data_IF_695176769411
#
_entry.id   IF_695176769411
#
_cell.length_a   1.000
_cell.length_b   1.000
_cell.length_c   1.000
_cell.angle_alpha   90.00
_cell.angle_beta   90.00
_cell.angle_gamma   90.00
#
_symmetry.space_group_name_H-M   'P 1'
#
loop_
_entity.id
_entity.type
_entity.pdbx_description
1 polymer ?
#
# COMPACT_ATOMS: atom_id res chain seq x y z
N UNK A 1 -27.06 19.39 -47.18
CA UNK A 1 -26.86 17.54 -45.96
C UNK A 1 -25.77 17.00 -46.85
N UNK A 2 -25.40 16.87 -46.59
CA UNK A 2 -24.11 15.63 -46.75
C UNK A 2 -24.85 13.96 -46.72
N UNK A 3 -24.75 13.85 -48.14
CA UNK A 3 -25.10 12.34 -47.91
C UNK A 3 -23.96 11.49 -47.33
N UNK A 4 -24.28 10.53 -46.27
CA UNK A 4 -23.83 10.07 -45.95
C UNK A 4 -22.88 9.01 -47.01
N UNK A 5 -22.02 7.90 -45.67
CA UNK A 5 -21.76 6.72 -46.70
C UNK A 5 -22.82 5.67 -46.50
N UNK A 6 -23.29 5.26 -47.46
CA UNK A 6 -24.14 4.12 -47.80
C UNK A 6 -23.77 2.86 -48.82
N UNK A 7 -24.79 1.97 -48.25
CA UNK A 7 -24.90 0.35 -49.23
C UNK A 7 -26.12 0.17 -49.56
N UNK A 8 -26.01 -0.51 -50.79
CA UNK A 8 -27.38 -1.16 -51.47
C UNK A 8 -26.91 -2.97 -51.45
N UNK A 9 -27.90 -3.58 -51.77
CA UNK A 9 -27.73 -4.75 -52.57
C UNK A 9 -28.57 -4.88 -54.27
N UNK A 10 -27.48 -5.17 -54.95
CA UNK A 10 -28.33 -5.34 -56.84
C UNK A 10 -28.34 -6.43 -56.56
N UNK A 11 -29.35 -6.98 -57.74
CA UNK A 11 -29.28 -8.19 -58.59
C UNK A 11 -28.59 -7.97 -59.79
N UNK A 12 -27.40 -8.67 -59.90
CA UNK A 12 -26.69 -8.58 -61.58
C UNK A 12 -27.72 -9.71 -62.09
N UNK A 13 -28.20 -9.84 -63.44
CA UNK A 13 -28.44 -10.46 -64.70
C UNK A 13 -28.23 -11.45 -64.76
N UNK A 14 -27.13 -12.27 -63.97
CA UNK A 14 -27.01 -13.56 -63.79
C UNK A 14 -27.43 -14.03 -62.05
N UNK A 15 -28.15 -13.59 -61.20
CA UNK A 15 -28.65 -13.66 -60.01
C UNK A 15 -27.11 -13.89 -59.02
N UNK A 16 -26.33 -13.70 -59.19
CA UNK A 16 -25.50 -13.13 -58.03
C UNK A 16 -25.52 -11.81 -57.46
N UNK A 17 -25.65 -11.86 -55.98
CA UNK A 17 -25.38 -10.63 -55.17
C UNK A 17 -24.72 -9.82 -55.43
N UNK A 18 -24.55 -8.34 -55.57
CA UNK A 18 -23.76 -7.02 -55.80
C UNK A 18 -23.68 -6.54 -54.83
N UNK A 19 -23.03 -5.87 -54.21
CA UNK A 19 -22.86 -5.08 -53.11
C UNK A 19 -22.05 -3.50 -53.79
N UNK A 20 -23.10 -2.60 -53.65
CA UNK A 20 -22.83 -1.14 -53.93
C UNK A 20 -22.61 -0.07 -52.76
N UNK A 21 -21.55 0.43 -53.09
CA UNK A 21 -21.11 1.16 -52.27
C UNK A 21 -21.30 3.06 -52.77
N UNK A 22 -22.07 3.81 -51.52
CA UNK A 22 -22.58 4.88 -52.29
C UNK A 22 -22.10 6.03 -51.51
N UNK A 23 -22.04 7.15 -51.85
CA UNK A 23 -21.77 8.64 -50.94
C UNK A 23 -20.03 8.23 -50.79
N UNK A 24 -19.64 9.43 -49.94
CA UNK A 24 -18.39 9.09 -49.49
C UNK A 24 -17.92 8.11 -48.47
N UNK A 25 -16.62 7.75 -48.55
CA UNK A 25 -16.13 6.20 -47.52
C UNK A 25 -15.15 7.15 -46.55
N UNK A 26 -14.93 7.74 -46.07
CA UNK A 26 -14.31 8.87 -45.01
C UNK A 26 -14.49 8.50 -43.74
N UNK A 27 -13.30 8.03 -42.88
CA UNK A 27 -13.27 8.08 -41.68
C UNK A 27 -14.25 8.78 -40.85
N UNK A 28 -14.79 9.95 -41.18
CA UNK A 28 -16.02 10.63 -40.63
C UNK A 28 -17.27 10.21 -41.27
N UNK A 29 -17.21 9.69 -42.20
CA UNK A 29 -18.58 8.94 -42.65
C UNK A 29 -19.16 7.37 -42.30
N UNK A 30 -18.06 6.84 -42.53
CA UNK A 30 -18.15 5.59 -42.64
C UNK A 30 -18.66 4.79 -41.32
N UNK A 31 -18.50 5.50 -39.95
CA UNK A 31 -18.99 5.11 -38.86
C UNK A 31 -20.26 4.51 -38.44
N UNK A 32 -20.80 5.04 -39.29
CA UNK A 32 -22.47 4.75 -39.10
C UNK A 32 -23.04 3.86 -39.81
N UNK A 33 -22.52 3.07 -40.99
CA UNK A 33 -22.81 1.81 -41.82
C UNK A 33 -21.83 0.61 -41.56
N UNK A 34 -20.39 0.86 -40.74
CA UNK A 34 -19.48 -0.06 -40.19
C UNK A 34 -20.11 -1.40 -39.16
N UNK A 35 -20.98 -0.94 -38.59
CA UNK A 35 -21.69 -2.25 -37.65
C UNK A 35 -22.63 -3.17 -38.57
N UNK A 36 -23.09 -2.42 -39.31
CA UNK A 36 -24.22 -3.29 -40.42
C UNK A 36 -23.86 -4.04 -41.45
N UNK A 37 -22.02 -3.15 -42.27
CA UNK A 37 -21.48 -4.05 -42.93
C UNK A 37 -20.64 -5.24 -42.34
N UNK A 38 -20.13 -5.12 -41.00
CA UNK A 38 -19.72 -6.07 -40.26
C UNK A 38 -20.86 -7.46 -39.58
N UNK A 39 -21.87 -7.07 -39.79
CA UNK A 39 -23.22 -8.11 -39.82
C UNK A 39 -23.13 -8.49 -40.79
N UNK A 40 -22.93 -8.23 -41.76
CA UNK A 40 -23.34 -9.01 -43.61
C UNK A 40 -22.80 -10.83 -43.55
N UNK A 41 -23.46 -11.43 -43.75
CA UNK A 41 -22.91 -12.88 -44.36
C UNK A 41 -23.34 -13.15 -45.48
N UNK A 42 -22.68 -14.29 -45.77
CA UNK A 42 -23.01 -15.00 -47.23
C UNK A 42 -21.82 -14.32 -48.43
N UNK A 43 -22.06 -15.00 -49.76
CA UNK A 43 -20.91 -14.65 -50.74
C UNK A 43 -21.43 -13.58 -51.49
N UNK A 44 -20.65 -12.96 -51.77
CA UNK A 44 -21.07 -11.28 -52.72
C UNK A 44 -20.57 -11.02 -53.78
N UNK A 45 -20.82 -11.54 -55.35
CA UNK A 45 -19.93 -11.55 -56.28
C UNK A 45 -19.12 -11.05 -56.62
N UNK A 46 -19.27 -9.53 -56.48
CA UNK A 46 -19.05 -8.12 -56.70
C UNK A 46 -19.18 -7.43 -56.13
N UNK A 47 -18.49 -6.27 -55.11
CA UNK A 47 -18.29 -5.06 -54.71
C UNK A 47 -18.22 -4.28 -55.19
N UNK A 48 -19.32 -2.60 -55.47
CA UNK A 48 -19.07 -2.23 -56.30
C UNK A 48 -18.83 -0.42 -55.67
N UNK A 49 -17.57 -0.17 -56.00
CA UNK A 49 -17.06 1.16 -55.91
C UNK A 49 -18.02 2.67 -56.79
N UNK A 50 -18.15 2.02 -57.78
CA UNK A 50 -18.16 3.01 -58.76
C UNK A 50 -19.19 4.53 -58.63
N UNK A 51 -19.66 4.46 -57.54
CA UNK A 51 -21.17 5.40 -56.68
C UNK A 51 -20.19 6.04 -55.72
N UNK A 52 -18.59 5.87 -55.32
CA UNK A 52 -18.26 5.84 -54.12
C UNK A 52 -17.76 7.41 -54.67
N UNK A 53 -18.10 8.63 -54.10
CA UNK A 53 -17.63 10.05 -54.25
C UNK A 53 -16.11 10.32 -53.67
N UNK A 54 -16.14 9.68 -52.70
CA UNK A 54 -14.34 10.43 -51.81
C UNK A 54 -14.48 8.89 -51.00
N UNK A 55 -13.04 8.46 -50.82
CA UNK A 55 -12.15 7.17 -50.38
C UNK A 55 -10.91 8.11 -49.77
N UNK A 56 -10.88 7.74 -48.32
CA UNK A 56 -9.34 7.54 -47.80
C UNK A 56 -8.58 6.05 -47.20
N UNK A 57 -7.77 6.05 -46.34
CA UNK A 57 -7.27 5.02 -45.94
C UNK A 57 -7.60 4.10 -45.49
N UNK A 58 -9.36 4.41 -44.38
CA UNK A 58 -10.13 3.83 -43.89
C UNK A 58 -10.75 2.94 -44.35
N UNK A 59 -11.57 3.67 -45.59
CA UNK A 59 -12.48 3.74 -46.09
C UNK A 59 -12.34 2.89 -47.03
N UNK A 60 -10.65 2.63 -47.83
CA UNK A 60 -10.60 1.53 -48.80
C UNK A 60 -10.04 0.02 -47.97
N UNK A 61 -9.64 0.35 -46.55
CA UNK A 61 -9.46 -0.70 -45.90
C UNK A 61 -10.89 -1.19 -45.46
N UNK A 62 -11.99 -0.79 -45.12
CA UNK A 62 -12.95 -1.48 -44.91
C UNK A 62 -13.38 -2.26 -46.36
N UNK A 63 -13.21 -1.72 -47.62
CA UNK A 63 -13.73 -2.21 -48.62
C UNK A 63 -12.63 -3.49 -48.85
N UNK A 64 -11.70 -3.26 -48.69
CA UNK A 64 -10.49 -4.43 -49.05
C UNK A 64 -10.94 -5.24 -47.92
N UNK A 65 -11.27 -5.23 -46.94
CA UNK A 65 -11.37 -5.98 -45.34
C UNK A 65 -12.63 -6.79 -45.82
N UNK A 66 -13.77 -5.92 -46.05
CA UNK A 66 -14.88 -6.43 -46.68
C UNK A 66 -14.94 -7.89 -47.92
N UNK A 67 -14.13 -6.94 -49.02
CA UNK A 67 -14.10 -8.03 -50.23
C UNK A 67 -13.46 -9.49 -49.75
N UNK A 68 -12.16 -9.16 -48.87
CA UNK A 68 -11.45 -10.29 -48.64
C UNK A 68 -12.91 -11.16 -47.94
N UNK A 69 -13.26 -10.98 -46.70
CA UNK A 69 -14.37 -11.57 -46.23
C UNK A 69 -15.65 -12.04 -46.66
N UNK A 70 -16.46 -11.66 -47.53
CA UNK A 70 -17.65 -11.96 -48.37
C UNK A 70 -16.87 -12.72 -49.85
N UNK A 71 -15.85 -12.77 -50.03
CA UNK A 71 -15.26 -13.14 -51.23
C UNK A 71 -15.41 -12.41 -52.41
N UNK A 72 -15.35 -11.54 -52.56
CA UNK A 72 -16.12 -10.67 -52.92
C UNK A 72 -15.19 -9.38 -54.57
N UNK A 73 -15.40 -9.60 -55.45
CA UNK A 73 -14.33 -8.85 -56.70
C UNK A 73 -14.48 -7.36 -56.53
N UNK A 74 -13.37 -6.62 -56.06
CA UNK A 74 -13.70 -5.09 -56.47
C UNK A 74 -13.76 -4.29 -57.21
N UNK A 75 -15.08 -3.73 -57.94
CA UNK A 75 -14.97 -3.15 -59.25
C UNK A 75 -15.44 -1.71 -58.84
N UNK A 76 -15.58 -0.93 -60.48
CA UNK A 76 -15.49 0.48 -60.36
C UNK A 76 -14.64 1.59 -59.56
N UNK A 77 -13.84 1.00 -58.91
CA UNK A 77 -12.59 1.52 -58.39
C UNK A 77 -12.34 3.02 -59.20
N UNK A 78 -12.29 4.09 -58.65
CA UNK A 78 -11.61 4.86 -59.46
C UNK A 78 -10.25 5.49 -59.16
N UNK A 79 -8.93 5.81 -59.86
CA UNK A 79 -8.09 5.49 -59.55
C UNK A 79 -7.03 5.89 -58.40
N UNK A 80 -7.87 7.16 -57.60
CA UNK A 80 -7.27 7.10 -56.23
C UNK A 80 -7.96 6.11 -54.90
N UNK A 81 -9.15 5.16 -55.62
CA UNK A 81 -9.76 3.96 -54.51
C UNK A 81 -8.56 3.30 -55.22
N UNK A 82 -8.02 2.89 -56.25
CA UNK A 82 -7.07 1.79 -56.56
C UNK A 82 -5.98 1.92 -55.64
N UNK A 83 -5.64 3.04 -56.02
CA UNK A 83 -4.15 3.18 -55.02
C UNK A 83 -4.05 2.87 -53.58
N UNK A 84 -5.36 3.28 -53.13
CA UNK A 84 -5.19 3.22 -51.53
C UNK A 84 -5.63 1.70 -51.59
N UNK A 85 -6.40 1.21 -52.25
CA UNK A 85 -6.94 -0.18 -52.17
C UNK A 85 -5.29 -0.98 -51.76
N UNK A 86 -4.44 -0.94 -52.96
CA UNK A 86 -3.03 -1.24 -52.94
C UNK A 86 -2.49 -0.93 -52.39
N UNK A 87 -2.09 0.63 -51.70
CA UNK A 87 -1.38 0.66 -50.39
C UNK A 87 -1.75 -0.33 -49.10
N UNK A 88 -2.99 -0.43 -49.08
CA UNK A 88 -3.61 -0.96 -47.89
C UNK A 88 -3.27 -2.40 -47.84
N UNK A 89 -3.51 -3.19 -49.27
CA UNK A 89 -3.22 -4.37 -49.28
C UNK A 89 -1.82 -5.18 -49.13
N UNK A 90 -1.35 -4.01 -49.90
CA UNK A 90 0.58 -4.20 -48.88
C UNK A 90 0.79 -4.04 -47.83
N UNK A 91 0.03 -3.18 -46.79
CA UNK A 91 0.05 -3.04 -45.36
C UNK A 91 -0.82 -4.11 -44.49
N UNK A 92 -1.38 -4.81 -45.09
CA UNK A 92 -2.00 -5.54 -44.30
C UNK A 92 -1.12 -6.82 -44.00
N UNK A 93 -0.18 -6.57 -42.95
CA UNK A 93 0.50 -7.28 -41.96
C UNK A 93 -0.63 -7.85 -40.90
N UNK A 94 -0.27 -9.60 -40.94
CA UNK A 94 -0.85 -10.21 -39.95
C UNK A 94 0.07 -10.22 -38.89
N UNK A 95 0.52 -8.36 -38.70
CA UNK A 95 1.27 -8.77 -36.84
C UNK A 95 0.45 -8.90 -35.97
N UNK A 96 0.43 -10.29 -35.51
CA UNK A 96 -0.36 -10.53 -34.15
C UNK A 96 -0.22 -9.13 -33.14
N UNK A 97 -1.42 -8.64 -32.87
CA UNK A 97 -1.13 -7.78 -31.83
C UNK A 97 -1.75 -8.08 -30.59
N UNK A 98 -1.74 -9.37 -30.16
CA UNK A 98 -1.65 -10.11 -28.59
C UNK A 98 -0.30 -10.23 -28.59
N UNK A 99 0.21 -10.21 -27.43
CA UNK A 99 0.93 -10.78 -26.49
C UNK A 99 1.02 -12.17 -26.54
N UNK A 100 1.91 -13.19 -27.33
CA UNK A 100 1.36 -14.99 -27.07
C UNK A 100 1.07 -15.15 -25.57
N UNK A 101 0.15 -14.95 -25.49
CA UNK A 101 -0.34 -15.47 -23.93
C UNK A 101 0.27 -16.80 -23.49
N UNK A 102 1.51 -17.11 -22.79
CA UNK A 102 2.21 -17.90 -22.00
C UNK A 102 0.80 -19.35 -21.85
N UNK A 103 0.89 -20.32 -21.94
CA UNK A 103 0.54 -21.15 -21.21
C UNK A 103 -0.06 -21.26 -19.52
N UNK A 104 -0.79 -21.39 -19.04
CA UNK A 104 -0.76 -21.59 -17.72
C UNK A 104 -0.07 -21.77 -16.65
N UNK A 105 0.60 -23.25 -17.46
CA UNK A 105 1.30 -23.50 -16.52
C UNK A 105 2.52 -23.26 -16.79
N UNK A 106 2.92 -22.35 -17.69
CA UNK A 106 4.47 -21.02 -17.90
C UNK A 106 4.24 -19.80 -16.70
N UNK A 107 2.70 -19.30 -17.12
CA UNK A 107 2.54 -18.03 -16.44
C UNK A 107 2.39 -17.79 -15.28
N UNK A 108 1.92 -19.16 -14.49
CA UNK A 108 1.88 -19.51 -13.04
C UNK A 108 3.41 -19.32 -12.21
N UNK A 109 4.13 -20.21 -12.87
CA UNK A 109 5.77 -20.49 -12.04
C UNK A 109 6.26 -18.70 -12.69
N UNK A 110 6.30 -18.20 -13.59
CA UNK A 110 6.92 -16.86 -14.13
C UNK A 110 6.33 -16.05 -12.90
N UNK A 111 4.87 -15.66 -12.56
CA UNK A 111 4.79 -15.04 -11.88
C UNK A 111 5.04 -14.82 -10.66
N UNK A 112 5.21 -16.60 -10.20
CA UNK A 112 6.03 -16.51 -8.80
C UNK A 112 7.02 -16.24 -8.76
N UNK A 113 8.06 -16.84 -9.90
CA UNK A 113 9.29 -16.27 -9.80
C UNK A 113 9.66 -14.64 -9.87
N UNK A 114 8.70 -14.26 -10.55
CA UNK A 114 8.56 -12.64 -10.22
C UNK A 114 8.91 -11.51 -8.89
N UNK A 115 7.46 -12.42 -8.38
CA UNK A 115 7.57 -12.07 -7.26
C UNK A 115 8.78 -12.05 -6.40
N UNK A 116 9.00 -13.60 -6.63
CA UNK A 116 10.48 -14.05 -5.35
C UNK A 116 11.27 -13.34 -5.58
N UNK A 117 11.79 -13.02 -7.01
CA UNK A 117 12.70 -12.22 -7.08
C UNK A 117 12.53 -10.77 -6.73
N UNK A 118 11.04 -9.92 -7.01
CA UNK A 118 11.14 -8.83 -5.82
C UNK A 118 11.37 -8.73 -4.30
N UNK A 119 10.41 -9.45 -3.95
CA UNK A 119 10.72 -9.84 -2.52
C UNK A 119 11.96 -10.00 -1.97
N UNK A 120 13.31 -10.46 -2.90
CA UNK A 120 14.58 -10.62 -2.95
C UNK A 120 15.15 -9.49 -2.86
N UNK A 121 15.01 -8.42 -3.88
CA UNK A 121 15.37 -7.80 -4.11
C UNK A 121 14.95 -6.27 -2.91
N UNK A 122 13.51 -6.85 -2.01
CA UNK A 122 12.95 -5.56 -1.23
C UNK A 122 13.98 -6.20 0.23
N UNK A 123 13.96 -7.60 0.40
CA UNK A 123 14.41 -7.93 1.77
C UNK A 123 16.20 -7.28 1.73
N UNK A 124 17.09 -7.41 0.66
CA UNK A 124 18.15 -6.50 0.44
C UNK A 124 18.58 -5.21 0.14
N UNK A 125 17.00 -4.44 0.01
CA UNK A 125 17.28 -2.89 0.29
C UNK A 125 16.99 -3.08 1.79
N UNK A 126 16.24 -3.35 2.55
CA UNK A 126 15.76 -3.79 3.99
C UNK A 126 16.93 -3.57 4.64
N UNK A 127 18.37 -4.64 4.51
CA UNK A 127 19.17 -5.07 4.55
C UNK A 127 20.19 -3.66 4.74
N UNK A 128 20.50 -3.43 3.50
CA UNK A 128 20.90 -2.40 2.97
C UNK A 128 20.74 -0.74 3.37
N UNK A 129 19.47 -0.99 4.13
CA UNK A 129 19.32 0.38 4.58
C UNK A 129 19.71 0.16 6.60
N UNK A 130 19.50 -0.76 6.90
CA UNK A 130 19.50 -1.37 8.16
C UNK A 130 20.92 -1.16 8.51
N UNK A 131 22.26 -1.81 7.06
CA UNK A 131 23.73 -1.29 7.54
C UNK A 131 23.67 -0.01 7.37
N UNK A 132 23.30 0.96 6.38
CA UNK A 132 23.23 2.38 6.69
C UNK A 132 23.01 3.17 7.73
N UNK A 133 22.10 2.22 8.80
CA UNK A 133 22.18 3.51 9.81
C UNK A 133 23.01 2.42 11.12
N UNK A 134 22.98 1.58 10.95
CA UNK A 134 24.44 0.59 11.80
C UNK A 134 25.62 1.89 11.71
N UNK A 135 26.42 1.71 10.26
CA UNK A 135 27.14 2.76 9.75
C UNK A 135 27.15 4.44 10.27
N UNK A 136 26.16 4.69 10.23
CA UNK A 136 25.77 6.21 10.81
C UNK A 136 26.01 6.03 12.22
N UNK A 137 25.39 5.20 12.51
CA UNK A 137 25.66 5.11 14.29
C UNK A 137 26.85 5.23 14.44
N UNK A 138 27.68 3.99 13.62
CA UNK A 138 29.11 4.09 14.30
C UNK A 138 30.03 5.40 14.17
N UNK A 139 29.54 5.84 13.04
CA UNK A 139 30.38 7.40 12.63
C UNK A 139 29.80 8.21 13.65
N UNK A 140 28.65 8.64 14.18
CA UNK A 140 28.11 9.31 15.40
C UNK A 140 29.23 9.01 16.37
N UNK A 141 29.04 7.68 16.84
CA UNK A 141 29.49 7.62 18.08
C UNK A 141 31.23 8.20 17.79
N UNK A 142 32.62 8.10 17.00
CA UNK A 142 33.74 8.29 16.14
C UNK A 142 33.28 9.68 16.19
N UNK A 143 32.17 10.70 15.50
CA UNK A 143 32.39 11.64 15.55
C UNK A 143 31.00 12.45 16.05
N UNK A 144 30.87 12.45 17.11
CA UNK A 144 29.77 13.56 18.23
C UNK A 144 29.74 14.76 18.17
N UNK A 145 30.40 15.43 17.33
CA UNK A 145 30.34 16.92 16.95
C UNK A 145 29.32 16.99 15.63
N UNK A 146 28.87 15.94 14.81
CA UNK A 146 27.92 15.87 13.62
C UNK A 146 26.69 15.37 14.47
N UNK A 147 25.95 15.09 15.35
CA UNK A 147 25.17 14.55 16.35
C UNK A 147 24.42 16.10 16.48
N UNK A 148 23.11 16.03 15.67
CA UNK A 148 22.31 17.30 15.61
C UNK A 148 21.34 16.95 16.70
N UNK A 149 21.92 17.30 18.24
CA UNK A 149 20.82 17.16 19.33
C UNK A 149 19.72 18.01 19.23
N UNK A 150 19.52 19.34 18.42
CA UNK A 150 18.61 20.18 18.82
C UNK A 150 17.43 19.05 17.80
N UNK A 151 17.60 18.31 16.27
CA UNK A 151 16.91 17.31 15.69
C UNK A 151 16.48 16.18 16.87
N UNK A 152 17.09 15.75 17.52
CA UNK A 152 16.63 15.02 18.65
C UNK A 152 15.37 14.99 19.80
N UNK A 153 15.64 16.62 20.16
CA UNK A 153 14.75 17.55 21.62
C UNK A 153 13.77 17.45 20.57
N UNK A 154 13.56 17.93 19.47
CA UNK A 154 12.47 18.16 18.45
C UNK A 154 11.58 16.93 18.41
N UNK A 155 12.35 16.04 17.80
CA UNK A 155 11.51 14.56 17.52
C UNK A 155 11.29 13.80 19.33
N UNK A 156 11.74 13.79 20.53
CA UNK A 156 11.30 13.58 21.30
C UNK A 156 10.21 14.24 21.66
N UNK A 157 10.02 15.57 22.00
CA UNK A 157 8.36 16.35 21.92
C UNK A 157 7.61 16.19 21.04
N UNK A 158 7.60 15.84 19.50
CA UNK A 158 7.07 15.26 18.63
C UNK A 158 6.38 13.46 18.68
N UNK A 159 7.41 12.76 19.35
CA UNK A 159 6.56 11.73 19.37
C UNK A 159 6.34 11.48 20.40
N UNK A 160 6.85 11.99 21.51
CA UNK A 160 6.61 11.56 23.33
C UNK A 160 5.63 12.56 23.65
N UNK A 161 5.62 14.11 24.15
CA UNK A 161 4.69 15.00 24.83
C UNK A 161 3.38 14.94 23.80
N UNK A 162 3.59 15.30 22.08
CA UNK A 162 1.97 15.31 21.68
C UNK A 162 1.49 14.29 21.84
N UNK A 163 2.09 13.04 21.90
CA UNK A 163 1.72 11.57 21.71
C UNK A 163 0.47 11.45 23.22
N UNK A 164 1.00 11.91 23.83
CA UNK A 164 0.76 11.68 25.31
C UNK A 164 -1.14 11.67 25.78
N UNK A 165 -1.76 12.82 25.17
CA UNK A 165 -3.35 12.92 25.38
C UNK A 165 -3.85 11.64 24.64
N UNK A 166 -3.70 11.23 23.31
CA UNK A 166 -3.97 9.91 22.91
C UNK A 166 -3.55 9.09 23.38
N UNK A 167 -2.65 8.58 23.55
CA UNK A 167 -1.96 7.28 24.39
C UNK A 167 -2.72 7.02 25.82
N UNK A 168 -3.12 8.82 26.15
CA UNK A 168 -3.69 8.42 27.59
C UNK A 168 -4.94 7.89 27.74
N UNK A 169 -5.97 8.61 26.66
CA UNK A 169 -7.32 8.35 26.65
C UNK A 169 -7.37 7.15 25.95
N UNK A 170 -6.69 6.41 25.19
CA UNK A 170 -6.85 5.14 24.66
C UNK A 170 -6.87 4.25 25.76
N UNK A 171 -5.07 4.29 26.32
CA UNK A 171 -4.84 3.31 26.95
C UNK A 171 -6.41 3.03 29.02
N UNK A 172 -6.43 4.16 28.82
CA UNK A 172 -7.59 4.33 29.87
C UNK A 172 -8.34 4.32 29.71
N UNK A 173 -9.75 4.18 28.52
CA UNK A 173 -10.66 3.03 27.96
C UNK A 173 -10.24 2.03 27.75
N UNK A 174 -9.03 1.04 27.56
CA UNK A 174 -8.72 0.29 27.27
C UNK A 174 -8.78 -0.47 28.39
N UNK A 175 -8.58 0.21 29.61
CA UNK A 175 -8.18 -0.47 31.14
C UNK A 175 -9.66 -0.63 31.84
N UNK A 176 -10.50 0.36 31.11
CA UNK A 176 -12.20 0.23 31.51
C UNK A 176 -12.41 -1.25 31.22
N UNK A 177 -12.41 -1.40 29.64
CA UNK A 177 -13.06 -2.50 28.95
C UNK A 177 -12.38 -3.91 29.66
N UNK A 178 -10.76 -3.77 29.75
CA UNK A 178 -10.12 -4.91 29.76
C UNK A 178 -10.90 -5.29 31.57
N UNK A 179 -11.13 -4.26 32.94
CA UNK A 179 -11.51 -4.93 34.08
C UNK A 179 -12.64 -4.98 33.65
N UNK A 180 -14.11 -4.41 33.31
CA UNK A 180 -15.09 -4.80 33.02
C UNK A 180 -15.24 -6.13 32.36
N UNK A 181 -14.63 -6.54 31.47
CA UNK A 181 -14.73 -8.01 30.89
C UNK A 181 -14.03 -8.73 31.91
N UNK A 182 -12.99 -8.60 32.82
CA UNK A 182 -12.38 -9.39 33.64
C UNK A 182 -13.23 -9.94 34.57
N UNK A 183 -14.00 -8.40 35.27
CA UNK A 183 -14.99 -8.89 35.84
C UNK A 183 -15.88 -9.47 35.88
N UNK A 184 -16.49 -9.85 34.83
CA UNK A 184 -17.81 -10.60 34.42
C UNK A 184 -17.27 -11.86 33.91
N UNK A 185 -16.17 -12.09 33.68
CA UNK A 185 -15.83 -13.60 32.99
C UNK A 185 -15.57 -14.21 34.36
N UNK A 186 -14.63 -13.59 35.53
CA UNK A 186 -14.21 -14.15 36.46
C UNK A 186 -15.45 -14.26 37.82
N UNK A 187 -16.41 -13.65 37.49
CA UNK A 187 -17.96 -14.06 38.61
C UNK A 187 -18.16 -14.95 38.23
N UNK A 188 -18.55 -15.39 37.07
CA UNK A 188 -18.77 -16.94 36.77
C UNK A 188 -18.09 -18.00 37.74
N UNK A 189 -17.32 -17.61 38.40
CA UNK A 189 -16.08 -18.81 39.02
C UNK A 189 -16.23 -17.85 40.49
N UNK A 190 -16.95 -17.22 40.95
CA UNK A 190 -16.87 -16.44 42.60
C UNK A 190 -15.64 -15.41 42.46
N UNK A 191 -14.92 -15.88 41.33
CA UNK A 191 -13.33 -14.51 41.42
C UNK A 191 -12.89 -13.61 41.12
N UNK A 192 -14.12 -12.86 41.56
CA UNK A 192 -14.10 -11.20 41.02
C UNK A 192 -13.14 -10.54 40.94
N UNK A 193 -12.67 -10.70 42.61
CA UNK A 193 -11.61 -9.77 42.95
C UNK A 193 -9.99 -10.46 42.15
N UNK A 194 -10.05 -11.41 41.48
CA UNK A 194 -8.83 -11.73 41.01
C UNK A 194 -8.73 -10.92 39.61
N UNK A 195 -10.09 -9.79 39.08
CA UNK A 195 -9.90 -9.19 38.19
C UNK A 195 -8.84 -7.78 38.07
N UNK A 196 -7.98 -7.74 39.65
CA UNK A 196 -7.05 -6.59 39.85
C UNK A 196 -6.20 -7.30 39.69
N UNK A 197 -5.42 -8.64 39.51
CA UNK A 197 -4.69 -9.43 39.05
C UNK A 197 -4.74 -9.70 37.43
N UNK A 198 -5.55 -9.69 36.83
CA UNK A 198 -5.61 -9.67 35.13
C UNK A 198 -5.38 -8.43 35.19
N UNK A 199 -5.77 -7.92 35.15
CA UNK A 199 -5.92 -5.41 34.91
C UNK A 199 -4.27 -5.16 35.13
N UNK A 200 -3.77 -5.93 36.40
CA UNK A 200 -2.13 -5.48 36.59
C UNK A 200 -1.36 -6.21 35.69
N UNK A 201 -0.97 -7.49 35.61
CA UNK A 201 -0.28 -8.32 34.91
C UNK A 201 -0.45 -8.24 33.68
N UNK A 202 -1.67 -8.24 33.04
CA UNK A 202 -1.76 -8.22 31.37
C UNK A 202 -1.68 -6.40 30.93
N UNK A 203 -1.92 -5.68 31.71
CA UNK A 203 -1.26 -4.08 31.21
C UNK A 203 0.26 -3.58 31.43
N UNK A 204 0.61 -4.23 32.62
CA UNK A 204 2.14 -3.65 32.79
C UNK A 204 2.82 -4.86 31.50
N UNK A 205 2.70 -6.26 31.98
CA UNK A 205 3.20 -7.34 31.03
C UNK A 205 3.61 -6.60 29.24
N UNK A 206 1.96 -6.79 28.76
CA UNK A 206 2.07 -6.95 27.26
C UNK A 206 0.67 -5.85 26.62
N UNK A 207 -0.33 -5.66 27.37
CA UNK A 207 -1.08 -4.50 26.63
C UNK A 207 -0.51 -3.39 26.71
N UNK A 208 0.29 -2.70 27.56
CA UNK A 208 0.48 -0.98 27.76
C UNK A 208 1.53 -0.58 26.81
N UNK A 209 2.53 -1.30 26.43
CA UNK A 209 3.37 -1.10 26.11
C UNK A 209 2.78 -1.50 24.16
N UNK A 210 2.25 -3.33 23.88
CA UNK A 210 1.43 -3.16 22.49
C UNK A 210 0.77 -2.09 22.14
N UNK A 211 0.13 -1.91 22.79
CA UNK A 211 -1.08 -0.78 22.16
C UNK A 211 -0.18 0.95 22.33
N UNK A 212 0.55 1.40 22.95
CA UNK A 212 1.21 2.65 22.79
C UNK A 212 2.52 2.11 21.53
N UNK A 213 2.86 0.80 21.20
CA UNK A 213 3.32 0.66 19.63
C UNK A 213 2.54 1.15 18.83
N UNK A 214 1.57 -0.11 18.40
CA UNK A 214 0.11 0.33 17.47
C UNK A 214 0.07 2.15 17.33
N UNK A 215 -0.28 3.21 18.86
CA UNK A 215 -0.61 3.92 18.68
C UNK A 215 0.37 4.58 18.11
N UNK A 216 2.13 4.65 18.09
CA UNK A 216 2.92 5.40 17.71
C UNK A 216 3.13 4.96 16.12
N UNK A 217 2.68 4.01 15.86
CA UNK A 217 2.94 3.22 14.77
C UNK A 217 2.48 4.32 13.88
N UNK A 218 0.79 4.28 14.01
CA UNK A 218 -0.40 4.80 13.72
C UNK A 218 0.07 6.53 13.49
N UNK A 219 0.60 7.55 14.70
CA UNK A 219 0.36 8.58 14.57
C UNK A 219 1.95 8.92 14.27
N UNK A 220 3.23 8.72 14.60
CA UNK A 220 4.40 9.31 14.72
C UNK A 220 4.84 8.00 13.18
N UNK A 221 5.17 7.11 13.40
CA UNK A 221 5.73 6.04 12.33
C UNK A 221 5.27 6.85 11.08
N UNK A 222 3.29 7.15 11.16
CA UNK A 222 3.15 7.54 9.44
C UNK A 222 3.89 8.71 9.28
N UNK A 223 3.80 10.28 10.21
CA UNK A 223 4.32 11.32 10.32
C UNK A 223 6.08 11.45 9.55
N UNK A 224 6.77 10.41 10.20
CA UNK A 224 7.90 10.33 10.02
C UNK A 224 8.26 9.98 7.83
N UNK A 225 7.00 8.83 8.17
CA UNK A 225 7.12 8.46 6.41
C UNK A 225 6.38 9.64 5.89
N UNK A 226 5.54 10.48 5.71
CA UNK A 226 4.67 11.76 5.35
C UNK A 226 6.10 12.80 5.27
N UNK A 227 6.82 12.64 6.32
CA UNK A 227 7.42 13.70 6.54
C UNK A 227 8.95 13.40 5.40
N UNK A 228 9.80 12.99 5.51
CA UNK A 228 10.61 12.19 4.87
C UNK A 228 10.31 11.68 3.01
N UNK A 229 9.16 11.33 3.14
CA UNK A 229 8.58 11.07 1.55
C UNK A 229 8.74 12.38 1.20
N UNK A 230 7.77 13.64 1.74
CA UNK A 230 7.80 14.93 0.95
C UNK A 230 9.10 15.29 0.77
N UNK A 231 10.23 15.66 1.97
CA UNK A 231 11.41 16.16 1.57
C UNK A 231 12.26 15.38 0.95
N UNK A 232 11.99 14.18 0.16
CA UNK A 232 12.42 13.01 -1.17
C UNK A 232 11.66 13.73 -2.05
N UNK A 233 10.53 13.62 -2.26
CA UNK A 233 9.80 14.34 -3.49
C UNK A 233 10.15 16.13 -3.78
N UNK A 234 10.35 16.88 -2.77
CA UNK A 234 11.33 18.13 -2.77
C UNK A 234 12.67 18.34 -3.44
N UNK A 235 13.54 16.37 -3.18
CA UNK A 235 14.82 16.94 -3.64
C UNK A 235 15.63 17.26 -2.77
N UNK A 236 14.67 17.56 -1.27
CA UNK A 236 15.93 18.36 -0.13
C UNK A 236 16.86 17.25 0.38
N UNK A 237 16.59 15.75 0.25
CA UNK A 237 17.13 15.18 0.45
C UNK A 237 18.56 14.56 -0.01
N UNK A 238 18.15 14.94 -1.50
CA UNK A 238 19.45 14.97 -2.66
C UNK A 238 20.19 15.88 -2.75
N UNK A 239 19.60 17.58 -2.13
CA UNK A 239 20.22 18.32 -1.81
C UNK A 239 21.30 18.52 -0.97
N UNK A 240 20.86 17.75 0.28
CA UNK A 240 21.70 17.07 1.62
C UNK A 240 23.19 16.90 1.30
N UNK A 241 22.64 15.54 0.02
CA UNK A 241 23.89 14.64 -0.23
C UNK A 241 24.68 15.28 -1.00
N UNK A 242 24.06 16.32 -1.75
CA UNK A 242 24.94 17.25 -2.55
C UNK A 242 26.17 18.31 -2.08
N UNK A 243 25.53 18.89 -0.94
CA UNK A 243 26.37 19.55 0.10
C UNK A 243 27.45 18.71 1.41
N UNK A 244 27.48 17.69 0.63
CA UNK A 244 28.22 16.69 1.81
C UNK A 244 27.70 15.90 3.52
N UNK A 245 26.26 16.48 3.62
CA UNK A 245 25.62 15.84 4.45
C UNK A 245 25.19 14.79 4.42
N UNK A 246 25.19 14.09 5.31
CA UNK A 246 24.07 12.43 5.41
C UNK A 246 22.90 12.96 6.01
N UNK A 247 21.99 11.90 5.15
CA UNK A 247 20.89 12.71 5.72
C UNK A 247 20.34 11.17 7.06
N UNK A 248 20.86 9.99 6.67
CA UNK A 248 20.69 9.28 7.28
C UNK A 248 20.95 9.32 8.75
N UNK A 249 22.35 10.30 9.04
CA UNK A 249 22.85 11.24 10.26
C UNK A 249 21.91 12.19 10.82
N UNK A 250 21.61 12.91 10.13
CA UNK A 250 20.45 14.23 10.27
C UNK A 250 19.10 14.09 10.36
N UNK A 251 18.52 13.06 9.77
CA UNK A 251 17.19 12.91 9.63
C UNK A 251 17.14 11.87 10.13
N UNK A 252 17.54 10.71 10.01
CA UNK A 252 16.54 9.18 10.36
C UNK A 252 17.38 8.74 11.50
N UNK A 253 18.58 8.64 12.48
CA UNK A 253 18.61 8.44 13.53
C UNK A 253 18.24 9.34 14.55
N UNK A 254 17.99 10.62 14.46
CA UNK A 254 17.49 11.19 15.77
C UNK A 254 15.86 10.76 15.33
N UNK A 255 15.20 10.45 14.43
CA UNK A 255 13.62 10.12 14.57
C UNK A 255 13.58 8.30 15.65
N UNK A 256 14.83 7.97 14.94
CA UNK A 256 14.55 6.23 15.51
C UNK A 256 15.53 6.43 16.84
N UNK A 257 16.37 6.89 17.21
CA UNK A 257 16.33 7.30 18.94
C UNK A 257 15.13 8.14 19.69
N UNK A 258 14.59 8.83 19.10
CA UNK A 258 13.37 9.52 19.87
C UNK A 258 12.00 8.25 20.11
N UNK A 259 11.82 7.54 19.20
CA UNK A 259 10.72 6.83 18.80
C UNK A 259 11.49 5.66 19.93
N UNK A 260 12.68 5.13 20.14
CA UNK A 260 13.27 4.28 20.72
C UNK A 260 13.49 4.50 22.55
N UNK A 261 13.93 5.80 22.56
CA UNK A 261 13.25 6.36 24.27
C UNK A 261 11.97 6.75 24.60
N UNK A 262 11.02 7.29 23.71
CA UNK A 262 9.90 7.86 24.37
C UNK A 262 9.12 6.27 24.29
N UNK A 263 9.22 5.33 23.01
CA UNK A 263 8.39 4.25 23.65
C UNK A 263 8.42 3.45 25.16
N UNK A 264 10.19 3.99 25.69
CA UNK A 264 9.82 3.41 26.86
C UNK A 264 9.53 3.74 27.67
N UNK A 265 9.49 5.35 27.71
CA UNK A 265 8.35 6.64 28.56
C UNK A 265 6.97 6.25 28.27
N UNK A 266 6.41 6.52 27.26
CA UNK A 266 4.79 6.35 26.86
C UNK A 266 4.28 4.52 27.19
N UNK A 267 5.44 3.85 27.20
CA UNK A 267 4.60 2.36 27.35
C UNK A 267 4.07 2.07 28.91
N UNK A 268 4.74 2.84 29.75
CA UNK A 268 5.11 2.76 31.25
C UNK A 268 3.96 3.67 31.28
N UNK A 269 3.77 5.12 31.07
CA UNK A 269 2.59 6.11 30.84
C UNK A 269 1.40 5.11 30.54
N UNK A 270 1.60 4.56 29.49
CA UNK A 270 0.40 3.60 29.09
C UNK A 270 -0.74 2.74 30.30
N UNK A 271 0.53 2.31 30.78
CA UNK A 271 -0.13 0.60 31.69
C UNK A 271 -0.61 1.79 32.87
N UNK A 272 0.21 2.68 33.24
CA UNK A 272 -0.51 3.14 34.73
C UNK A 272 -1.87 3.98 34.33
N UNK A 273 -2.04 5.04 33.34
CA UNK A 273 -3.33 5.11 32.75
C UNK A 273 -4.09 3.79 32.44
N UNK A 274 -4.08 2.70 31.78
CA UNK A 274 -4.71 1.66 32.02
C UNK A 274 -4.93 1.01 33.17
N UNK A 275 -3.90 0.83 34.22
CA UNK A 275 -4.76 0.71 35.47
C UNK A 275 -5.36 1.58 36.16
N UNK A 276 -5.28 2.79 36.38
CA UNK A 276 -5.93 3.67 36.78
C UNK A 276 -7.65 3.47 35.87
N UNK A 277 -7.96 3.52 34.71
CA UNK A 277 -8.93 2.86 34.02
C UNK A 277 -9.73 1.76 34.91
N UNK A 278 -8.98 0.75 35.05
CA UNK A 278 -9.34 -0.68 35.47
C UNK A 278 -10.02 -0.51 37.30
N UNK A 279 -9.41 0.52 37.83
CA UNK A 279 -9.87 0.95 39.41
C UNK A 279 -10.73 1.72 39.01
N UNK A 280 -11.13 2.51 38.09
CA UNK A 280 -12.80 3.20 38.00
C UNK A 280 -13.60 2.10 37.74
N UNK A 281 -13.72 1.13 37.08
CA UNK A 281 -14.57 0.06 37.21
C UNK A 281 -14.43 -0.93 38.04
N UNK A 282 -13.39 -1.12 38.93
CA UNK A 282 -13.04 -1.62 40.47
C UNK A 282 -13.85 -1.03 41.48
N UNK A 283 -13.98 0.55 41.58
CA UNK A 283 -14.93 0.99 42.45
C UNK A 283 -16.58 1.29 42.04
N UNK A 284 -16.54 1.18 41.06
CA UNK A 284 -17.86 0.86 40.15
C UNK A 284 -18.70 -0.16 40.58
N UNK A 285 -18.14 -1.21 40.19
CA UNK A 285 -18.58 -2.80 39.58
C UNK A 285 -18.08 -3.53 40.98
N UNK A 286 -17.30 -3.74 41.23
CA UNK A 286 -16.97 -4.56 42.50
C UNK A 286 -16.67 -3.96 43.61
N UNK A 287 -16.68 -2.50 43.84
CA UNK A 287 -17.08 -2.44 45.41
C UNK A 287 -15.99 -2.46 46.02
N UNK A 288 -14.56 -2.58 44.94
CA UNK A 288 -13.49 -2.01 45.68
C UNK A 288 -12.45 -0.70 45.54
N UNK A 289 -12.65 0.03 46.69
CA UNK A 289 -12.17 1.22 46.37
C UNK A 289 -10.95 1.72 45.40
N UNK A 290 -10.65 2.55 44.86
CA UNK A 290 -10.08 3.25 44.23
C UNK A 290 -8.36 2.89 44.69
N UNK A 291 -8.13 2.76 45.62
CA UNK A 291 -6.59 3.32 46.21
C UNK A 291 -6.62 2.09 46.90
N UNK A 292 -7.40 0.57 47.46
CA UNK A 292 -7.35 -0.74 47.96
C UNK A 292 -6.70 -1.07 46.65
N UNK A 293 -7.53 -0.87 45.05
CA UNK A 293 -7.40 -1.51 43.94
C UNK A 293 -5.69 -1.36 43.52
N UNK A 294 -5.16 -0.10 43.51
CA UNK A 294 -3.88 0.18 43.10
C UNK A 294 -3.10 -0.50 44.26
N UNK A 295 -3.17 -0.62 45.78
CA UNK A 295 -2.25 -1.33 46.68
C UNK A 295 -2.47 -2.55 46.26
N UNK A 296 -3.39 -3.25 46.20
CA UNK A 296 -3.40 -4.88 45.67
C UNK A 296 -2.70 -4.83 44.31
N UNK A 297 -2.84 -4.12 43.35
CA UNK A 297 -1.63 -3.92 42.31
C UNK A 297 -0.42 -4.23 42.71
N UNK A 298 -0.22 -3.58 43.69
CA UNK A 298 1.52 -3.41 43.95
C UNK A 298 1.92 -5.09 44.83
N UNK A 299 0.92 -5.68 45.87
CA UNK A 299 1.25 -6.88 46.22
C UNK A 299 1.14 -8.02 45.48
N UNK A 300 0.49 -8.11 44.69
CA UNK A 300 0.02 -9.34 43.66
C UNK A 300 0.73 -9.27 42.46
N UNK A 301 0.85 -8.01 41.96
CA UNK A 301 1.66 -8.22 40.76
C UNK A 301 3.26 -8.26 40.44
N UNK A 302 3.94 -9.31 40.13
CA UNK A 302 4.98 -8.94 40.38
C UNK A 302 5.96 -8.09 39.46
N UNK A 303 7.28 -7.30 40.02
CA UNK A 303 7.87 -6.64 39.37
C UNK A 303 8.51 -6.84 38.14
N UNK A 304 8.83 -8.13 37.75
CA UNK A 304 9.52 -8.68 36.42
C UNK A 304 8.30 -8.40 35.47
N UNK A 305 6.86 -8.22 35.34
CA UNK A 305 5.80 -8.30 34.76
C UNK A 305 6.33 -6.86 34.24
N UNK A 306 6.50 -5.98 34.63
CA UNK A 306 7.07 -4.53 34.83
C UNK A 306 8.22 -4.47 34.10
N UNK A 307 9.29 -5.11 33.99
CA UNK A 307 10.48 -5.44 33.34
C UNK A 307 10.25 -5.85 31.95
N UNK A 308 9.96 -7.02 32.21
CA UNK A 308 9.19 -7.56 30.63
C UNK A 308 8.58 -6.38 29.38
N UNK A 309 7.65 -5.66 29.86
CA UNK A 309 7.13 -4.57 29.15
C UNK A 309 7.96 -3.61 28.60
N UNK A 310 8.56 -3.18 30.41
CA UNK A 310 9.63 -1.74 29.53
C UNK A 310 10.94 -2.58 28.67
N UNK A 311 11.29 -3.88 28.46
CA UNK A 311 12.58 -4.49 27.87
C UNK A 311 12.16 -4.55 26.55
N UNK A 312 10.58 -4.95 26.48
CA UNK A 312 10.08 -4.86 24.98
C UNK A 312 10.14 -3.32 24.00
N UNK A 313 9.80 -2.60 24.79
CA UNK A 313 9.55 -0.76 24.29
C UNK A 313 10.39 0.21 23.02
N UNK A 314 11.70 -0.47 24.15
CA UNK A 314 12.62 0.27 22.57
C UNK A 314 12.82 -0.68 21.68
N UNK A 315 12.74 -2.02 21.60
CA UNK A 315 12.43 -3.11 20.50
C UNK A 315 11.47 -2.13 20.03
N UNK A 316 10.04 -2.13 19.97
CA UNK A 316 9.10 -1.69 19.47
C UNK A 316 9.27 -0.23 18.63
N UNK A 317 9.92 0.89 20.15
CA UNK A 317 9.98 2.05 19.01
C UNK A 317 11.17 1.72 18.06
N UNK A 318 12.34 1.07 18.04
CA UNK A 318 13.12 1.11 17.18
C UNK A 318 12.49 0.57 15.59
N UNK A 319 11.24 -0.46 16.19
CA UNK A 319 10.63 -1.11 14.86
C UNK A 319 9.63 -0.51 13.49
N UNK A 320 9.40 0.81 14.56
CA UNK A 320 8.34 1.65 14.33
C UNK A 320 8.61 2.60 13.44
N UNK A 321 10.39 3.21 14.62
CA UNK A 321 11.27 4.33 13.73
C UNK A 321 11.55 3.51 12.49
N UNK A 322 12.41 2.46 12.37
CA UNK A 322 12.82 2.04 11.15
C UNK A 322 11.96 2.01 10.15
N UNK A 323 10.44 1.32 10.15
CA UNK A 323 9.50 1.26 9.19
C UNK A 323 9.30 2.59 8.72
N UNK A 324 8.81 3.44 9.62
CA UNK A 324 8.40 5.42 9.33
C UNK A 324 9.70 5.91 8.71
N UNK A 325 10.62 5.42 9.01
CA UNK A 325 12.12 6.40 8.36
C UNK A 325 11.87 5.39 6.61
N UNK A 326 11.96 4.27 6.96
CA UNK A 326 12.72 3.13 5.56
C UNK A 326 11.68 3.10 4.19
N UNK A 327 10.45 3.47 4.66
CA UNK A 327 9.31 3.96 3.70
C UNK A 327 9.27 5.32 3.40
N UNK A 328 9.54 6.10 3.78
CA UNK A 328 9.77 7.44 3.63
C UNK A 328 10.99 7.96 2.69
N UNK A 329 11.99 7.21 2.98
CA UNK A 329 12.94 7.20 2.41
C UNK A 329 13.07 6.75 1.17
N UNK A 330 12.52 5.61 0.91
CA UNK A 330 11.72 5.07 -0.92
C UNK A 330 10.77 5.78 -1.72
N UNK A 331 10.66 6.85 -1.32
CA UNK A 331 9.40 7.77 -2.27
C UNK A 331 10.07 8.21 -3.70
N UNK A 332 9.68 7.62 -4.56
CA UNK A 332 10.72 7.91 -5.87
C UNK A 332 9.42 8.94 -6.87
N UNK A 333 8.10 8.76 -6.43
CA UNK A 333 7.37 8.96 -7.87
C UNK A 333 6.57 10.70 -7.23
N UNK A 334 5.38 10.60 -7.24
CA UNK A 334 4.25 11.41 -7.07
C UNK A 334 3.71 11.69 -5.33
N UNK A 335 3.12 12.41 -4.80
CA UNK A 335 2.36 13.44 -4.00
C UNK A 335 1.36 11.40 -3.56
N UNK A 336 0.58 11.17 -4.52
CA UNK A 336 0.34 9.83 -4.05
C UNK A 336 1.08 8.72 -3.44
N UNK A 337 2.27 8.49 -4.27
CA UNK A 337 2.97 7.59 -3.71
C UNK A 337 3.67 7.95 -1.92
N UNK A 338 3.65 9.17 -1.54
CA UNK A 338 4.34 9.55 -0.50
C UNK A 338 2.73 8.97 0.54
N UNK A 339 1.66 8.98 0.25
CA UNK A 339 0.61 8.71 1.10
C UNK A 339 0.31 6.55 1.08
N UNK A 340 1.04 6.65 -0.27
CA UNK A 340 0.72 4.51 0.21
C UNK A 340 2.37 4.51 0.62
N UNK A 341 3.19 4.92 0.46
CA UNK A 341 4.44 4.74 1.75
C UNK A 341 4.36 4.56 2.77
N UNK A 342 3.29 5.77 3.62
CA UNK A 342 2.71 5.98 4.60
C UNK A 342 2.06 4.68 5.31
N UNK A 343 1.07 4.35 4.57
CA UNK A 343 0.10 3.60 4.96
C UNK A 343 1.17 1.77 5.30
N UNK A 344 1.97 1.66 4.01
CA UNK A 344 2.60 1.04 3.87
C UNK A 344 3.33 0.42 5.31
N UNK A 345 4.30 2.16 5.97
CA UNK A 345 4.95 2.31 7.31
C UNK A 345 4.33 1.83 8.21
N UNK A 346 2.93 2.12 8.38
CA UNK A 346 2.45 1.97 9.51
C UNK A 346 2.18 0.09 9.37
N UNK A 347 1.32 -0.13 8.46
CA UNK A 347 1.16 -1.66 8.90
C UNK A 347 2.11 -2.46 8.50
N UNK A 348 3.02 -2.12 8.51
CA UNK A 348 4.45 -3.33 8.43
C UNK A 348 5.04 -2.75 9.95
N UNK A 349 5.29 -1.91 10.42
CA UNK A 349 5.57 -1.72 11.90
C UNK A 349 4.43 -2.56 12.33
N UNK A 350 3.15 -2.51 12.39
CA UNK A 350 2.15 -2.89 13.50
C UNK A 350 2.02 -4.53 13.09
N UNK A 351 2.06 -4.90 11.94
CA UNK A 351 2.53 -6.56 11.69
C UNK A 351 4.13 -6.19 12.43
N UNK A 352 5.08 -6.70 12.44
CA UNK A 352 6.51 -6.49 12.75
C UNK A 352 6.44 -6.71 14.26
N UNK A 353 6.08 -5.73 15.36
CA UNK A 353 5.44 -5.41 16.50
C UNK A 353 4.69 -6.56 16.76
N UNK A 354 3.27 -7.22 16.30
CA UNK A 354 2.72 -7.87 17.17
C UNK A 354 3.24 -9.46 17.00
N UNK A 355 3.91 -9.42 15.72
CA UNK A 355 4.69 -10.92 15.46
C UNK A 355 5.94 -10.94 16.75
N UNK A 356 6.97 -10.02 17.01
CA UNK A 356 7.64 -9.91 17.66
C UNK A 356 7.19 -9.97 19.03
N UNK A 357 6.06 -9.73 19.64
CA UNK A 357 5.58 -9.35 20.78
C UNK A 357 5.24 -10.96 21.45
N UNK A 358 4.44 -11.57 20.16
CA UNK A 358 4.57 -12.97 20.28
C UNK A 358 6.02 -13.78 20.51
N UNK A 359 6.67 -13.49 19.73
CA UNK A 359 7.91 -14.33 19.92
C UNK A 359 8.50 -14.00 21.56
N UNK A 360 8.17 -12.75 21.97
CA UNK A 360 8.95 -12.04 23.28
C UNK A 360 7.85 -13.18 24.68
N UNK A 361 6.58 -13.06 24.31
CA UNK A 361 5.63 -13.74 24.93
C UNK A 361 6.25 -15.05 25.34
N UNK A 362 6.54 -16.12 24.47
CA UNK A 362 7.36 -17.18 24.51
C UNK A 362 8.27 -17.43 25.07
N UNK A 363 9.39 -16.75 24.64
CA UNK A 363 10.75 -16.37 25.31
C UNK A 363 10.57 -15.94 26.84
N UNK A 364 9.98 -15.48 26.90
CA UNK A 364 9.62 -14.94 28.68
C UNK A 364 9.14 -15.57 29.60
N UNK A 365 8.50 -16.58 28.94
CA UNK A 365 7.49 -17.87 29.63
C UNK A 365 8.62 -19.01 29.72
N UNK A 366 9.56 -19.19 28.95
CA UNK A 366 10.61 -20.10 28.80
C UNK A 366 11.61 -19.97 30.10
N UNK A 367 11.90 -18.82 30.24
CA UNK A 367 13.02 -18.04 31.37
C UNK A 367 12.44 -18.15 32.64
N UNK A 368 11.33 -18.59 32.57
CA UNK A 368 10.56 -18.51 34.25
C UNK A 368 9.92 -16.90 34.50
N UNK A 369 10.30 -16.45 33.78
CA UNK A 369 9.26 -15.16 33.71
C UNK A 369 7.62 -15.24 33.20
N UNK A 370 6.92 -16.38 33.29
CA UNK A 370 5.78 -16.47 32.68
C UNK A 370 4.40 -15.91 33.30
#
# INVERSE_FOLDING_TARGET
>A
MSEGAEFSFDESEDGAARLVLTGPWLVSTVGKVDKELRELEGPVAALDLSHVSEIDTVGAWLASTLAGRLGADITGANERAARLLKAVESSSNEVQIEPPRLPIHLRVPQQVGKRVIATGHGIAAVLGFLGQIILGFGSLIRHPGRFRGKALVHQLELVGVNALPIIGLMSFLIGIVIAQQGAVQLAQFGAETLTVNLVGRITLRELGVLMTAIMVAGRSGSAFAAQLGTMKLTEEVDAMRTIGISPIEALVIPRILAATFMMLVLGFYSSVVAIIGGAVVGDMMLGIPFWTFLSRIQEVVPVHDMWVGLIKAPVFGLIVGLAGCYHGMQVEGNSEEVGKRTTMAVVSAIFAVIVLDAFFAVFFTEIGWG
#
